data_IF_855799109503
#
_entry.id   IF_855799109503
#
_cell.length_a   1.000
_cell.length_b   1.000
_cell.length_c   1.000
_cell.angle_alpha   90.00
_cell.angle_beta   90.00
_cell.angle_gamma   90.00
#
_symmetry.space_group_name_H-M   'P 1'
#
loop_
_entity.id
_entity.type
_entity.pdbx_description
1 polymer ?
#
# COMPACT_ATOMS: atom_id res chain seq x y z
N UNK A 1 -7.14 11.70 9.73
CA UNK A 1 -6.98 11.33 8.31
C UNK A 1 -7.41 9.66 8.35
N UNK A 2 -8.26 9.01 8.69
CA UNK A 2 -8.86 7.10 7.81
C UNK A 2 -7.72 6.57 7.44
N UNK A 3 -6.83 7.06 6.52
CA UNK A 3 -5.31 6.45 6.19
C UNK A 3 -4.12 5.93 7.55
N UNK A 4 -4.49 6.89 8.06
CA UNK A 4 -3.11 6.12 9.21
C UNK A 4 -3.51 4.59 9.33
N UNK A 5 -4.61 4.15 10.16
CA UNK A 5 -4.66 2.99 10.57
C UNK A 5 -4.90 1.91 9.12
N UNK A 6 -5.32 2.48 7.75
CA UNK A 6 -5.07 1.60 6.54
C UNK A 6 -3.58 1.51 6.61
N UNK A 7 -2.64 2.30 7.13
CA UNK A 7 -1.24 2.20 7.18
C UNK A 7 -0.98 0.15 8.04
N UNK A 8 -1.47 0.41 9.27
CA UNK A 8 -1.55 -0.68 10.14
C UNK A 8 -2.21 -1.88 9.01
N UNK A 9 -3.35 -1.31 8.57
CA UNK A 9 -3.69 -2.61 7.69
C UNK A 9 -2.96 -3.66 6.78
N UNK A 10 -2.44 -2.05 6.21
CA UNK A 10 -1.45 -2.64 5.18
C UNK A 10 -0.70 -3.85 5.45
N UNK A 11 0.30 -3.45 6.43
CA UNK A 11 1.47 -4.07 7.55
C UNK A 11 1.23 -5.52 7.62
N UNK A 12 -0.49 -5.73 8.57
CA UNK A 12 -0.90 -7.39 8.94
C UNK A 12 -1.45 -7.41 7.68
N UNK A 13 -1.71 -6.90 6.18
CA UNK A 13 -2.22 -8.05 5.43
C UNK A 13 -0.29 -8.55 4.81
N UNK A 14 0.30 -8.22 4.95
CA UNK A 14 1.76 -8.64 4.03
C UNK A 14 1.66 -9.47 5.47
N UNK A 15 1.66 -9.34 6.59
CA UNK A 15 2.20 -10.83 7.81
C UNK A 15 1.26 -11.58 7.64
N UNK A 16 -0.31 -11.63 7.19
CA UNK A 16 -1.14 -12.27 7.12
C UNK A 16 -0.94 -13.28 5.47
N UNK A 17 -0.46 -12.93 4.63
CA UNK A 17 0.30 -13.38 2.88
C UNK A 17 1.08 -14.15 3.91
N UNK A 18 2.32 -13.43 4.17
CA UNK A 18 3.47 -14.49 4.94
C UNK A 18 3.00 -15.67 5.60
N UNK A 19 2.23 -15.72 6.78
CA UNK A 19 1.63 -16.60 7.58
C UNK A 19 0.81 -17.81 6.74
N UNK A 20 0.10 -17.38 5.71
CA UNK A 20 -0.69 -17.85 4.75
C UNK A 20 -0.23 -18.58 3.89
N UNK A 21 0.48 -18.22 3.46
CA UNK A 21 1.79 -19.19 2.00
C UNK A 21 1.91 -20.11 2.59
N UNK A 22 2.67 -20.99 3.58
CA UNK A 22 2.49 -22.31 3.78
C UNK A 22 1.54 -23.03 3.79
N UNK A 23 0.46 -23.26 4.16
CA UNK A 23 -0.93 -23.68 4.11
C UNK A 23 -1.94 -23.09 4.18
N UNK A 24 -2.92 -23.00 3.09
CA UNK A 24 -4.17 -22.57 2.89
C UNK A 24 -5.10 -23.31 4.08
N UNK A 25 -5.32 -22.99 5.00
CA UNK A 25 -5.72 -23.62 6.35
C UNK A 25 -6.79 -22.46 6.84
N UNK A 26 -8.32 -22.97 7.61
CA UNK A 26 -8.98 -22.23 8.19
C UNK A 26 -8.20 -21.01 8.58
N UNK A 27 -7.48 -21.67 9.59
CA UNK A 27 -6.72 -20.72 10.76
C UNK A 27 -5.83 -19.61 10.25
N UNK A 28 -5.36 -19.72 8.73
CA UNK A 28 -4.66 -18.82 8.10
C UNK A 28 -5.30 -17.52 7.39
N UNK A 29 -6.54 -18.24 6.86
CA UNK A 29 -7.79 -17.79 5.96
C UNK A 29 -9.00 -16.60 6.93
N UNK A 30 -8.93 -17.33 8.02
CA UNK A 30 -10.08 -16.31 9.29
C UNK A 30 -9.48 -14.98 9.62
N UNK A 31 -8.03 -14.56 9.45
CA UNK A 31 -7.62 -13.48 10.25
C UNK A 31 -7.43 -12.51 8.81
N UNK A 32 -7.50 -13.11 7.69
CA UNK A 32 -7.58 -12.46 6.15
C UNK A 32 -8.98 -11.90 6.20
N UNK A 33 -9.82 -12.85 6.41
CA UNK A 33 -11.47 -12.41 5.76
C UNK A 33 -11.71 -11.34 6.85
N UNK A 34 -11.19 -11.42 8.39
CA UNK A 34 -11.59 -11.17 8.88
C UNK A 34 -11.44 -9.42 8.96
N UNK A 35 -9.63 -9.41 8.97
CA UNK A 35 -9.12 -8.38 8.48
C UNK A 35 -10.18 -7.74 7.53
N UNK A 36 -10.23 -8.09 6.31
CA UNK A 36 -10.94 -7.28 5.15
C UNK A 36 -12.39 -6.93 5.85
N UNK A 37 -12.99 -7.91 6.61
CA UNK A 37 -14.27 -6.78 6.76
C UNK A 37 -14.12 -6.06 8.06
N UNK A 38 -13.07 -6.17 8.85
CA UNK A 38 -13.13 -4.64 9.73
C UNK A 38 -12.43 -3.28 8.76
N UNK A 39 -11.77 -3.84 7.63
CA UNK A 39 -11.00 -2.81 6.78
C UNK A 39 -12.06 -2.31 6.39
N UNK A 40 -13.17 -3.32 5.14
CA UNK A 40 -14.26 -2.80 4.74
C UNK A 40 -15.25 -1.48 5.09
N UNK A 41 -15.27 -1.88 6.66
CA UNK A 41 -16.46 -1.61 7.08
C UNK A 41 -15.73 0.07 7.42
N UNK A 42 -15.17 0.17 7.88
CA UNK A 42 -13.32 1.43 7.97
C UNK A 42 -13.44 2.53 7.03
N UNK A 43 -12.81 1.71 6.11
CA UNK A 43 -12.26 2.44 4.86
C UNK A 43 -11.79 1.43 3.61
N UNK A 44 -11.88 2.32 2.32
CA UNK A 44 -11.68 1.30 1.10
C UNK A 44 -10.43 0.60 1.49
N UNK A 45 -10.46 -0.83 1.81
CA UNK A 45 -9.53 -2.03 1.60
C UNK A 45 -8.56 -2.15 0.39
N UNK A 46 -8.29 -1.60 -0.70
CA UNK A 46 -8.25 -1.40 -2.01
C UNK A 46 -6.69 -2.41 -2.12
N UNK A 47 -5.74 -1.80 -1.51
CA UNK A 47 -4.59 -2.62 -0.90
C UNK A 47 -4.69 -4.01 0.06
N UNK A 48 -5.64 -4.32 0.34
CA UNK A 48 -5.71 -5.71 1.15
C UNK A 48 -5.90 -6.64 -0.02
N UNK A 49 -7.04 -6.32 -1.34
CA UNK A 49 -7.44 -6.85 -2.22
C UNK A 49 -6.28 -7.13 -2.88
N UNK A 50 -5.43 -6.22 -3.24
CA UNK A 50 -4.46 -6.15 -4.47
C UNK A 50 -3.02 -6.78 -3.42
N UNK A 51 -2.98 -6.97 -2.35
CA UNK A 51 -1.77 -8.33 -1.85
C UNK A 51 -2.69 -9.30 -1.87
N UNK A 52 -3.70 -9.46 -0.88
CA UNK A 52 -4.29 -10.81 -1.20
C UNK A 52 -4.61 -11.68 -2.59
N UNK A 53 -4.85 -10.69 -3.40
CA UNK A 53 -4.59 -11.40 -5.08
C UNK A 53 -3.76 -12.17 -5.44
N UNK A 54 -2.04 -11.03 -4.68
CA UNK A 54 -0.70 -11.35 -4.91
C UNK A 54 -0.77 -13.14 -4.54
N UNK A 55 -1.47 -13.40 -3.15
CA UNK A 55 -1.72 -14.64 -2.30
C UNK A 55 -2.38 -15.22 -3.09
N UNK A 56 -3.16 -15.07 -3.67
CA UNK A 56 -4.47 -16.30 -4.57
C UNK A 56 -3.62 -16.75 -5.75
N UNK A 57 -2.50 -15.95 -6.49
CA UNK A 57 -1.71 -16.11 -7.56
C UNK A 57 -0.53 -16.86 -7.17
N UNK A 58 0.07 -16.88 -6.27
CA UNK A 58 0.71 -17.92 -5.64
C UNK A 58 0.44 -19.05 -5.46
N UNK A 59 -1.00 -19.64 -4.80
CA UNK A 59 -1.33 -20.54 -4.05
C UNK A 59 -1.74 -21.34 -5.68
N UNK A 60 -2.39 -20.94 -6.35
CA UNK A 60 -2.96 -21.03 -7.73
C UNK A 60 -1.37 -21.62 -8.45
N UNK A 61 -0.45 -20.94 -8.63
CA UNK A 61 0.90 -21.32 -9.12
C UNK A 61 1.20 -22.73 -8.50
N UNK A 62 1.52 -22.86 -7.29
CA UNK A 62 1.90 -23.75 -6.78
C UNK A 62 0.53 -24.81 -7.11
N UNK A 63 -0.69 -24.65 -6.48
CA UNK A 63 -1.51 -25.97 -7.25
C UNK A 63 -1.46 -26.73 -8.58
N UNK A 64 -1.07 -25.20 -9.61
CA UNK A 64 -1.32 -25.79 -10.64
C UNK A 64 0.57 -26.96 -11.16
N UNK A 65 1.20 -26.35 -10.56
CA UNK A 65 2.37 -27.04 -10.36
C UNK A 65 2.65 -28.71 -10.04
N UNK A 66 2.07 -28.55 -8.40
CA UNK A 66 1.79 -29.74 -7.72
C UNK A 66 0.42 -30.63 -8.24
N UNK A 67 -0.23 -30.15 -9.49
CA UNK A 67 -1.39 -30.99 -9.79
C UNK A 67 -2.10 -31.31 -8.81
N UNK A 68 -2.48 -30.47 -8.30
CA UNK A 68 -3.46 -30.78 -6.76
C UNK A 68 -4.84 -30.84 -7.57
N UNK A 69 -5.45 -31.90 -6.63
CA UNK A 69 -6.75 -32.33 -6.52
C UNK A 69 -7.87 -31.32 -6.62
N UNK A 70 -9.57 -31.59 -7.02
CA UNK A 70 -10.46 -30.60 -6.97
C UNK A 70 -10.80 -29.77 -5.72
N UNK A 71 -10.38 -30.85 -4.84
CA UNK A 71 -10.77 -30.30 -3.11
C UNK A 71 -10.37 -29.65 -2.73
N UNK A 72 -8.99 -29.12 -3.37
CA UNK A 72 -7.68 -27.48 -3.17
C UNK A 72 -8.42 -26.94 -4.27
N UNK A 73 -8.54 -27.12 -5.00
CA UNK A 73 -9.09 -25.80 -5.83
C UNK A 73 -10.66 -25.48 -4.97
N UNK A 74 -11.40 -25.89 -4.97
CA UNK A 74 -12.51 -25.61 -4.09
C UNK A 74 -12.52 -24.88 -3.54
N UNK A 75 -11.31 -25.70 -2.53
CA UNK A 75 -11.06 -25.00 -1.13
C UNK A 75 -10.71 -23.33 -1.67
N UNK A 76 -9.62 -23.45 -2.62
CA UNK A 76 -9.26 -21.58 -3.01
C UNK A 76 -10.43 -20.89 -3.32
N UNK A 77 -10.97 -21.47 -4.16
CA UNK A 77 -12.17 -20.40 -4.87
C UNK A 77 -12.87 -20.12 -3.86
N UNK A 78 -13.61 -21.10 -2.83
CA UNK A 78 -14.12 -20.64 -1.72
C UNK A 78 -13.87 -19.83 -0.69
N UNK A 79 -12.80 -19.74 -0.73
CA UNK A 79 -11.44 -18.56 0.46
C UNK A 79 -11.84 -16.89 -0.47
N UNK A 80 -11.21 -17.24 -1.51
CA UNK A 80 -11.24 -15.99 -2.32
C UNK A 80 -12.42 -15.71 -2.95
N UNK A 81 -13.61 -16.13 -3.09
CA UNK A 81 -15.43 -15.54 -3.07
C UNK A 81 -15.70 -15.03 -1.84
N UNK A 82 -15.00 -15.70 -0.21
CA UNK A 82 -15.19 -14.87 1.11
C UNK A 82 -14.75 -13.69 0.93
N UNK A 83 -13.27 -13.71 0.75
CA UNK A 83 -12.10 -12.54 0.80
C UNK A 83 -13.27 -11.51 0.27
N UNK A 84 -13.74 -11.64 -1.47
CA UNK A 84 -14.26 -10.96 -2.15
C UNK A 84 -15.84 -10.17 -1.55
N UNK A 85 -16.62 -11.16 -1.42
CA UNK A 85 -17.61 -10.98 -0.46
C UNK A 85 -18.02 -9.90 0.37
N UNK A 86 -17.19 -10.42 1.56
CA UNK A 86 -16.77 -9.39 2.76
C UNK A 86 -16.80 -7.80 2.05
N UNK A 87 -16.38 -7.38 0.83
CA UNK A 87 -16.49 -6.29 0.30
C UNK A 87 -17.35 -5.17 -0.27
N UNK A 88 -18.81 -6.00 -0.10
CA UNK A 88 -20.29 -6.07 -0.36
C UNK A 88 -20.90 -5.99 1.64
N UNK A 89 -20.37 -6.04 2.51
CA UNK A 89 -20.85 -6.06 3.79
C UNK A 89 -20.55 -4.48 3.94
N UNK A 90 -20.11 -3.07 3.33
CA UNK A 90 -20.54 -2.31 3.73
C UNK A 90 -21.60 -1.60 3.63
N UNK A 91 -22.07 -0.65 4.39
CA UNK A 91 -23.23 0.11 4.18
C UNK A 91 -23.22 0.85 2.79
N UNK A 92 -24.64 0.38 1.93
CA UNK A 92 -24.42 0.86 0.78
C UNK A 92 -24.29 -0.44 0.08
N UNK A 93 -23.68 -1.26 0.09
CA UNK A 93 -23.61 -2.72 -0.80
C UNK A 93 -22.58 -2.27 -2.28
N UNK A 94 -21.73 -0.32 -1.77
CA UNK A 94 -20.67 -0.36 -3.17
C UNK A 94 -19.85 -1.17 -2.49
N UNK A 95 -19.29 -2.04 -3.93
CA UNK A 95 -17.78 -2.89 -3.17
C UNK A 95 -16.67 -1.80 -3.84
N UNK A 96 -16.09 -1.90 -3.08
CA UNK A 96 -14.40 -0.95 -2.94
C UNK A 96 -13.71 -0.68 -4.54
N UNK A 97 -13.95 -2.07 -4.93
CA UNK A 97 -13.27 -2.46 -6.58
C UNK A 97 -13.91 -1.34 -7.21
N UNK A 98 -15.49 -1.72 -7.72
CA UNK A 98 -16.05 -0.93 -8.31
C UNK A 98 -16.22 0.40 -8.34
N UNK A 99 -16.21 0.78 -6.99
CA UNK A 99 -16.17 2.52 -6.54
C UNK A 99 -14.54 2.82 -7.40
N UNK A 100 -13.46 2.07 -7.57
CA UNK A 100 -12.17 2.51 -7.71
C UNK A 100 -12.69 2.51 -9.58
N UNK A 101 -12.89 1.59 -9.80
CA UNK A 101 -12.99 1.14 -11.99
C UNK A 101 -13.91 2.43 -12.29
N UNK A 102 -14.94 3.20 -11.45
CA UNK A 102 -15.40 4.34 -11.73
C UNK A 102 -15.19 5.28 -11.63
N UNK A 103 -13.82 5.55 -11.10
CA UNK A 103 -13.84 7.22 -10.28
C UNK A 103 -13.47 7.87 -11.52
N UNK A 104 -14.64 9.26 -11.27
CA UNK A 104 -14.87 10.03 -12.25
C UNK A 104 -13.24 10.86 -12.58
N UNK A 105 -12.71 10.87 -14.26
CA UNK A 105 -11.53 11.30 -14.61
C UNK A 105 -10.94 12.73 -14.30
N UNK A 106 -12.39 13.55 -14.24
CA UNK A 106 -12.71 14.92 -13.70
C UNK A 106 -11.86 15.34 -12.05
N UNK A 107 -12.11 14.27 -11.28
CA UNK A 107 -11.69 14.72 -9.87
C UNK A 107 -10.09 14.30 -10.28
N UNK A 108 -9.40 13.97 -10.55
CA UNK A 108 -8.02 13.64 -11.39
C UNK A 108 -7.22 14.87 -11.52
N UNK A 109 -7.67 15.50 -12.23
CA UNK A 109 -7.21 16.98 -12.82
C UNK A 109 -7.28 18.29 -11.33
N UNK A 110 -8.56 17.76 -10.93
CA UNK A 110 -8.87 19.05 -9.85
C UNK A 110 -8.47 19.01 -8.25
N UNK A 111 -7.84 17.53 -8.30
CA UNK A 111 -7.05 17.29 -7.37
C UNK A 111 -5.67 17.04 -6.76
N UNK A 112 -4.67 17.94 -6.57
CA UNK A 112 -3.13 17.41 -6.91
C UNK A 112 -3.02 16.30 -6.36
N UNK A 113 -3.59 15.25 -4.90
CA UNK A 113 -3.36 14.60 -4.53
C UNK A 113 -3.19 13.36 -5.80
N UNK A 114 -4.19 13.21 -6.58
CA UNK A 114 -4.75 12.40 -7.57
C UNK A 114 -3.84 12.56 -8.97
N UNK A 115 -3.06 13.60 -8.76
CA UNK A 115 -2.07 14.21 -10.27
C UNK A 115 -1.04 13.03 -10.08
N UNK A 116 0.01 13.01 -11.26
CA UNK A 116 0.92 11.94 -11.76
C UNK A 116 2.49 12.66 -10.49
N UNK A 117 2.57 11.35 -10.01
CA UNK A 117 3.82 11.53 -8.68
C UNK A 117 4.80 12.13 -9.64
N UNK A 118 5.10 11.35 -10.96
CA UNK A 118 5.99 12.26 -11.84
C UNK A 118 6.14 13.81 -11.96
N UNK A 119 5.22 14.45 -11.62
CA UNK A 119 5.12 16.24 -11.50
C UNK A 119 5.98 16.62 -10.08
N UNK A 120 6.66 15.51 -9.31
CA UNK A 120 6.88 15.67 -8.10
C UNK A 120 8.99 15.39 -7.68
N UNK A 121 8.90 15.25 -8.79
CA UNK A 121 10.59 14.76 -9.14
C UNK A 121 11.76 14.93 -8.48
N UNK A 122 11.62 16.34 -7.57
CA UNK A 122 12.62 16.64 -6.98
C UNK A 122 12.67 16.26 -5.61
N UNK A 123 12.16 15.20 -4.78
CA UNK A 123 11.96 14.19 -3.71
C UNK A 123 12.72 13.63 -3.86
N UNK A 124 13.72 13.47 -2.93
CA UNK A 124 14.88 12.81 -2.88
C UNK A 124 14.57 11.35 -2.43
N UNK A 125 13.31 11.24 -1.59
CA UNK A 125 12.99 10.04 -1.06
C UNK A 125 12.30 9.03 -2.00
N UNK A 126 12.13 10.13 -3.34
CA UNK A 126 11.50 8.99 -4.15
C UNK A 126 12.61 8.31 -5.44
N UNK A 127 13.44 8.69 -5.16
CA UNK A 127 14.18 7.89 -5.56
C UNK A 127 14.87 6.65 -4.92
N UNK A 128 15.20 6.88 -3.37
CA UNK A 128 15.35 5.74 -2.82
C UNK A 128 14.04 4.88 -2.52
N UNK A 129 12.76 5.41 -2.78
CA UNK A 129 12.13 4.18 -2.44
C UNK A 129 12.01 3.61 -4.35
N UNK A 130 12.17 3.99 -5.69
CA UNK A 130 12.54 3.52 -6.68
C UNK A 130 13.60 2.25 -6.97
N UNK A 131 14.52 2.75 -5.92
CA UNK A 131 15.56 1.99 -5.47
C UNK A 131 15.60 0.81 -5.08
N UNK A 132 14.75 0.56 -4.04
CA UNK A 132 14.43 -0.27 -3.01
C UNK A 132 13.62 -0.86 -3.68
N UNK A 133 12.37 -0.35 -4.42
CA UNK A 133 11.04 -1.55 -4.83
C UNK A 133 12.49 -2.11 -6.51
N UNK A 134 13.54 -1.33 -7.46
CA UNK A 134 13.95 -2.71 -8.15
C UNK A 134 14.46 -3.82 -7.57
N UNK A 135 15.63 -3.42 -6.15
CA UNK A 135 16.19 -4.46 -5.88
C UNK A 135 14.72 -5.79 -5.45
N UNK A 136 13.69 -4.79 -4.76
CA UNK A 136 12.58 -5.42 -3.79
C UNK A 136 12.12 -6.56 -5.16
N UNK A 137 11.80 -6.15 -6.56
CA UNK A 137 11.60 -6.90 -7.61
C UNK A 137 12.36 -7.95 -8.32
N UNK A 138 13.71 -7.73 -8.31
CA UNK A 138 15.09 -8.41 -8.52
C UNK A 138 15.00 -9.44 -7.35
N UNK A 139 14.77 -9.51 -6.43
CA UNK A 139 15.09 -10.35 -5.28
C UNK A 139 13.87 -11.41 -5.24
N UNK A 140 12.64 -10.91 -5.56
CA UNK A 140 11.29 -11.73 -5.72
C UNK A 140 11.35 -12.60 -6.62
N UNK A 141 11.71 -12.45 -8.19
CA UNK A 141 12.11 -12.67 -9.37
C UNK A 141 12.67 -14.11 -9.01
N UNK A 142 14.14 -13.97 -8.53
CA UNK A 142 15.15 -14.76 -8.05
C UNK A 142 14.82 -15.49 -7.06
N UNK A 143 13.78 -15.36 -6.25
CA UNK A 143 13.12 -16.12 -5.40
C UNK A 143 11.49 -17.07 -5.69
N UNK A 144 11.52 -16.75 -7.12
CA UNK A 144 10.17 -16.98 -7.75
C UNK A 144 9.15 -16.68 -6.61
N UNK A 145 8.71 -15.57 -6.08
CA UNK A 145 7.52 -14.94 -5.19
C UNK A 145 6.94 -14.17 -6.39
N UNK A 146 5.96 -15.25 -7.78
CA UNK A 146 5.33 -14.22 -8.88
C UNK A 146 4.19 -13.56 -8.12
N UNK A 147 3.26 -14.22 -7.13
CA UNK A 147 2.04 -13.51 -6.52
C UNK A 147 2.70 -12.03 -5.78
N UNK A 148 3.73 -11.79 -4.84
CA UNK A 148 4.29 -10.36 -4.55
C UNK A 148 4.84 -9.83 -5.61
N UNK A 149 5.49 -10.60 -6.66
CA UNK A 149 6.08 -9.41 -8.16
C UNK A 149 4.84 -9.11 -8.79
N UNK A 150 4.13 -9.43 -8.77
CA UNK A 150 2.81 -9.16 -9.60
C UNK A 150 2.46 -8.05 -8.82
N UNK A 151 1.93 -8.04 -7.17
CA UNK A 151 2.11 -6.76 -6.54
C UNK A 151 2.33 -6.14 -6.46
N UNK A 152 3.69 -5.79 -5.98
CA UNK A 152 4.91 -5.12 -6.21
C UNK A 152 4.75 -4.28 -7.59
N UNK A 153 4.19 -4.74 -8.70
CA UNK A 153 4.42 -4.54 -10.27
C UNK A 153 3.32 -3.29 -10.70
N UNK A 154 1.87 -4.29 -10.12
CA UNK A 154 1.18 -3.45 -10.05
C UNK A 154 1.22 -2.08 -9.03
N UNK A 155 1.37 -1.85 -8.29
CA UNK A 155 1.42 -0.68 -6.93
C UNK A 155 2.32 0.13 -7.65
N UNK A 156 3.52 -0.28 -7.83
CA UNK A 156 4.67 1.04 -8.53
C UNK A 156 3.86 1.21 -9.60
N UNK A 157 3.13 0.91 -10.54
CA UNK A 157 1.91 1.33 -11.76
C UNK A 157 1.56 2.18 -11.23
N UNK A 158 0.82 1.96 -10.13
CA UNK A 158 -0.04 3.12 -9.58
C UNK A 158 0.22 3.93 -9.02
N UNK A 159 1.48 3.92 -8.20
CA UNK A 159 1.90 4.88 -7.38
C UNK A 159 2.78 5.95 -8.69
N UNK A 160 2.82 5.77 -9.80
CA UNK A 160 3.63 6.54 -10.46
C UNK A 160 2.57 7.25 -11.11
N UNK A 161 1.03 6.93 -11.53
CA UNK A 161 0.07 7.86 -11.55
C UNK A 161 -0.48 8.33 -10.56
N UNK A 162 -0.60 8.13 -9.50
CA UNK A 162 -1.38 8.82 -8.27
C UNK A 162 -0.44 9.16 -7.49
N UNK A 163 0.37 10.69 -6.42
CA UNK A 163 0.55 10.68 -5.74
C UNK A 163 0.21 10.04 -4.52
N UNK A 164 -0.46 10.24 -4.29
CA UNK A 164 -1.56 9.59 -3.23
C UNK A 164 -1.38 8.14 -2.96
N UNK A 165 -0.99 7.20 -4.11
CA UNK A 165 -0.58 6.01 -3.85
C UNK A 165 0.96 5.62 -3.53
N UNK A 166 1.73 6.46 -3.39
CA UNK A 166 3.53 6.37 -3.33
C UNK A 166 3.59 6.11 -2.26
N UNK A 167 2.57 6.41 -1.11
CA UNK A 167 3.21 6.21 0.46
C UNK A 167 2.53 4.93 0.79
N UNK A 168 0.95 4.38 0.65
CA UNK A 168 0.94 3.48 0.93
C UNK A 168 1.51 2.38 -0.15
N UNK A 169 1.98 2.36 -0.96
CA UNK A 169 2.76 1.46 -2.28
C UNK A 169 4.44 1.26 -1.90
N UNK A 170 4.59 2.11 -0.84
CA UNK A 170 6.07 2.42 -0.32
C UNK A 170 6.09 1.37 0.67
N UNK A 171 4.65 1.63 1.33
CA UNK A 171 4.90 0.36 2.92
C UNK A 171 4.60 -0.39 2.47
N UNK A 172 4.22 -1.06 1.38
CA UNK A 172 4.03 -2.26 1.27
C UNK A 172 5.09 -2.81 0.58
N UNK A 173 6.00 -2.36 -0.36
CA UNK A 173 7.08 -2.99 -0.58
C UNK A 173 8.95 -2.40 0.08
N UNK A 174 8.29 -1.80 0.84
CA UNK A 174 9.32 -1.75 2.29
C UNK A 174 9.05 -3.28 3.01
N UNK A 175 7.80 -3.80 3.30
CA UNK A 175 7.56 -4.67 4.57
C UNK A 175 7.95 -5.96 3.42
N UNK A 176 7.58 -5.92 2.23
CA UNK A 176 7.72 -6.90 1.23
C UNK A 176 9.32 -6.93 1.24
N UNK A 177 10.77 -6.31 1.11
CA UNK A 177 11.64 -5.93 1.28
C UNK A 177 12.18 -6.73 2.13
N UNK A 178 11.85 -5.99 3.17
CA UNK A 178 12.18 -6.55 4.53
C UNK A 178 11.96 -7.98 4.86
N UNK A 179 11.04 -8.64 4.56
CA UNK A 179 10.58 -9.81 4.51
C UNK A 179 11.94 -11.04 3.72
N UNK A 180 12.19 -10.39 2.62
CA UNK A 180 12.75 -11.04 1.41
C UNK A 180 14.06 -10.85 1.75
N UNK A 181 14.59 -9.98 2.30
CA UNK A 181 16.03 -9.77 2.78
C UNK A 181 16.17 -10.56 4.07
N UNK A 182 14.73 -10.93 4.88
CA UNK A 182 15.02 -11.52 6.40
C UNK A 182 15.36 -13.04 6.27
N UNK A 183 14.52 -13.78 4.96
CA UNK A 183 14.82 -15.00 4.17
C UNK A 183 16.37 -15.26 3.77
N UNK A 184 17.09 -14.36 2.88
CA UNK A 184 18.30 -14.65 2.83
C UNK A 184 18.91 -14.68 3.92
N UNK A 185 20.14 -15.77 4.04
CA UNK A 185 20.90 -16.37 5.32
C UNK A 185 22.01 -15.16 5.24
N UNK A 186 21.79 -13.64 5.75
CA UNK A 186 22.55 -12.56 5.27
C UNK A 186 23.77 -12.65 5.96
N UNK A 187 23.71 -13.53 7.24
CA UNK A 187 25.20 -13.57 7.84
C UNK A 187 25.97 -14.49 7.38
N UNK A 188 25.37 -15.89 6.06
CA UNK A 188 26.22 -16.43 5.63
C UNK A 188 27.02 -15.57 4.24
N UNK A 189 26.13 -14.58 3.93
CA UNK A 189 26.71 -13.78 2.39
C UNK A 189 27.42 -12.75 3.02
N UNK A 190 27.44 -12.57 3.97
CA UNK A 190 28.32 -10.89 4.43
C UNK A 190 29.70 -11.74 4.93
N UNK A 191 29.55 -12.76 5.47
CA UNK A 191 30.52 -13.48 5.87
C UNK A 191 31.83 -13.97 4.30
N UNK A 192 30.71 -13.86 3.39
CA UNK A 192 31.45 -14.04 2.03
C UNK A 192 32.02 -12.84 1.60
N UNK A 193 31.84 -11.53 1.87
CA UNK A 193 32.13 -10.47 1.47
C UNK A 193 33.46 -9.96 1.85
N UNK A 194 34.42 -9.49 1.32
CA UNK A 194 35.49 -8.98 2.22
C UNK A 194 35.07 -8.14 2.99
N UNK A 195 35.48 -8.02 4.54
CA UNK A 195 35.15 -7.30 5.67
C UNK A 195 35.39 -5.97 5.11
N UNK A 196 36.36 -4.98 4.50
CA UNK A 196 35.95 -3.88 4.08
C UNK A 196 35.05 -3.37 3.40
N UNK A 197 35.01 -3.96 2.74
CA UNK A 197 33.08 -4.24 1.55
C UNK A 197 32.25 -4.47 2.29
N UNK A 198 32.08 -5.17 3.43
CA UNK A 198 30.85 -5.51 4.05
C UNK A 198 31.14 -4.04 4.81
N UNK A 199 31.44 -3.78 5.36
CA UNK A 199 31.41 -1.84 6.41
C UNK A 199 31.56 -1.01 5.44
N UNK A 200 32.20 -1.26 3.96
CA UNK A 200 31.16 0.15 3.24
C UNK A 200 29.74 0.16 2.94
N UNK A 201 29.72 -1.24 2.93
CA UNK A 201 27.95 -0.85 2.35
C UNK A 201 27.30 -1.21 3.37
N UNK A 202 27.24 -1.42 4.91
CA UNK A 202 26.99 -1.03 5.98
C UNK A 202 26.95 0.57 6.20
N UNK A 203 27.90 0.92 6.32
CA UNK A 203 28.42 2.06 6.42
C UNK A 203 27.77 3.32 5.49
N UNK A 204 27.54 2.88 3.75
CA UNK A 204 26.69 3.36 2.72
C UNK A 204 25.03 3.42 2.81
N UNK A 205 24.39 2.60 3.66
CA UNK A 205 22.93 1.98 4.48
C UNK A 205 22.88 3.36 5.11
N UNK A 206 23.57 2.98 6.00
CA UNK A 206 23.40 4.18 7.00
C UNK A 206 23.51 5.43 7.01
N UNK A 207 24.25 6.12 6.12
CA UNK A 207 24.06 7.22 5.32
C UNK A 207 23.07 7.71 4.48
N UNK A 208 22.28 6.75 3.88
CA UNK A 208 21.53 7.33 2.91
C UNK A 208 20.65 6.84 3.86
N UNK A 209 19.98 5.81 5.34
CA UNK A 209 19.36 6.30 5.75
C UNK A 209 19.05 7.45 6.75
N UNK A 210 20.02 8.05 6.98
CA UNK A 210 20.08 9.46 7.75
C UNK A 210 19.71 10.09 6.84
N UNK A 211 20.43 10.22 5.29
CA UNK A 211 20.09 11.63 4.42
C UNK A 211 18.25 11.12 4.15
N UNK A 212 18.17 9.93 4.03
CA UNK A 212 16.10 10.09 4.04
C UNK A 212 15.62 10.57 4.85
N UNK A 213 16.13 10.22 6.67
CA UNK A 213 15.20 10.89 7.49
C UNK A 213 15.77 12.42 7.63
N UNK A 214 16.26 12.90 7.32
CA UNK A 214 16.89 14.43 7.63
C UNK A 214 16.14 14.72 6.27
N UNK A 215 15.90 14.44 5.03
CA UNK A 215 15.05 14.88 4.13
C UNK A 215 13.41 15.09 4.21
N UNK A 216 13.50 14.00 4.65
CA UNK A 216 11.37 13.66 4.96
C UNK A 216 11.67 14.24 6.55
N UNK A 217 12.14 14.52 7.43
CA UNK A 217 11.77 15.78 8.46
C UNK A 217 12.13 17.41 7.95
N UNK A 218 12.78 17.22 7.15
CA UNK A 218 12.69 19.02 6.90
C UNK A 218 11.64 19.17 5.63
N UNK A 219 11.30 18.13 4.72
CA UNK A 219 9.97 18.27 4.34
C UNK A 219 8.88 18.21 5.18
N UNK A 220 8.79 17.39 5.68
CA UNK A 220 7.96 17.55 7.05
C UNK A 220 7.77 18.99 7.68
N UNK A 221 8.70 19.23 8.17
CA UNK A 221 8.81 21.05 8.20
C UNK A 221 8.63 21.72 7.70
N UNK A 222 8.90 21.66 6.75
CA UNK A 222 8.41 22.81 5.34
C UNK A 222 7.28 22.75 5.12
N UNK A 223 6.13 21.63 4.85
CA UNK A 223 5.08 21.58 4.76
C UNK A 223 4.28 21.80 5.75
N UNK A 224 4.67 21.54 7.33
CA UNK A 224 3.98 22.20 8.11
C UNK A 224 3.66 23.85 8.56
N UNK A 225 5.22 24.37 8.11
CA UNK A 225 5.43 25.87 8.06
C UNK A 225 4.34 26.05 7.00
N UNK A 226 4.45 25.63 5.85
CA UNK A 226 3.67 26.35 4.69
C UNK A 226 2.07 25.85 4.57
N UNK A 227 1.86 25.87 5.84
CA UNK A 227 0.09 24.95 5.93
C UNK A 227 0.03 25.98 7.54
N UNK A 228 0.99 26.22 8.53
CA UNK A 228 0.86 27.34 9.08
C UNK A 228 0.46 29.03 8.06
N UNK A 229 1.18 29.42 7.40
CA UNK A 229 0.78 30.67 6.15
C UNK A 229 -0.32 30.54 5.34
N UNK A 230 -0.58 29.49 4.95
CA UNK A 230 -1.94 29.04 4.32
C UNK A 230 -3.14 29.00 5.04
N UNK A 231 -3.39 29.20 5.99
CA UNK A 231 -4.54 29.44 7.46
C UNK A 231 -4.73 30.61 7.20
N UNK A 232 -4.65 31.44 6.80
CA UNK A 232 -4.67 32.95 6.15
C UNK A 232 -5.66 32.82 5.13
N UNK A 233 -5.28 32.16 4.59
CA UNK A 233 -6.16 32.13 2.42
C UNK A 233 -7.81 30.90 2.82
N UNK A 234 -7.38 29.96 3.59
CA UNK A 234 -8.73 29.07 3.50
C UNK A 234 -9.66 29.23 4.85
N UNK A 235 -10.82 29.66 5.06
CA UNK A 235 -11.16 29.84 6.02
C UNK A 235 -11.39 28.78 7.08
N UNK A 236 -10.78 29.20 8.42
CA UNK A 236 -10.83 28.02 9.33
C UNK A 236 -12.17 27.94 9.31
N UNK A 237 -12.96 28.72 9.79
CA UNK A 237 -14.39 28.68 10.15
C UNK A 237 -15.32 28.43 8.65
N UNK A 238 -15.20 27.10 8.12
CA UNK A 238 -16.04 26.92 6.72
C UNK A 238 -17.44 27.04 7.33
N UNK A 239 -17.40 26.49 8.08
CA UNK A 239 -19.09 26.55 8.72
C UNK A 239 -19.58 27.94 9.29
N UNK A 240 -18.93 29.02 9.54
CA UNK A 240 -18.88 30.16 10.09
C UNK A 240 -18.85 31.20 8.91
N UNK A 241 -18.37 31.26 7.91
CA UNK A 241 -18.31 31.75 6.52
C UNK A 241 -19.61 31.31 5.86
N UNK A 242 -20.28 29.81 5.79
CA UNK A 242 -21.33 29.87 4.91
C UNK A 242 -22.66 30.18 6.01
N UNK A 243 -22.57 30.00 7.45
CA UNK A 243 -23.35 31.34 8.21
C UNK A 243 -23.78 32.87 8.06
N UNK A 244 -22.41 33.08 7.52
CA UNK A 244 -22.29 34.67 7.30
C UNK A 244 -22.43 34.77 5.88
N UNK A 245 -22.35 33.77 5.03
CA UNK A 245 -22.78 34.23 3.55
C UNK A 245 -24.18 33.63 3.16
N UNK A 246 -24.86 33.32 4.37
CA UNK A 246 -26.13 32.84 4.10
C UNK A 246 -26.37 31.30 2.92
N UNK A 247 -25.39 30.47 3.01
CA UNK A 247 -24.72 29.61 2.01
C UNK A 247 -25.17 28.16 2.94
N UNK A 248 -26.26 28.10 2.71
CA UNK A 248 -26.98 26.36 3.12
C UNK A 248 -26.30 25.45 1.97
N UNK A 249 -25.83 24.45 2.63
CA UNK A 249 -25.23 22.99 1.50
C UNK A 249 -24.25 22.24 2.73
N UNK A 250 -24.06 21.03 2.47
CA UNK A 250 -23.44 19.96 2.71
C UNK A 250 -21.96 20.37 2.84
N UNK A 251 -21.50 20.69 3.80
CA UNK A 251 -19.93 20.85 4.07
C UNK A 251 -19.43 19.49 4.09
N UNK A 252 -19.54 18.63 4.16
CA UNK A 252 -19.31 17.44 4.04
C UNK A 252 -19.80 16.57 2.27
N UNK A 253 -19.02 16.38 1.58
CA UNK A 253 -19.42 15.33 1.06
C UNK A 253 -19.67 14.00 0.94
N UNK A 254 -20.46 13.34 0.07
CA UNK A 254 -21.19 12.13 0.32
C UNK A 254 -19.63 11.36 0.45
N UNK A 255 -18.56 10.67 0.68
CA UNK A 255 -17.55 10.43 0.91
C UNK A 255 -17.65 8.32 1.10
N UNK A 256 -17.61 8.10 -0.56
CA UNK A 256 -16.68 6.85 -0.16
C UNK A 256 -15.44 6.61 -0.85
N UNK A 257 -14.92 8.35 -1.31
CA UNK A 257 -13.38 8.53 -1.61
C UNK A 257 -12.39 9.25 -0.89
N UNK A 258 -12.82 9.53 0.38
CA UNK A 258 -12.40 10.28 1.20
C UNK A 258 -11.42 11.47 0.76
N UNK A 259 -12.32 12.67 0.53
CA UNK A 259 -11.71 14.03 0.66
C UNK A 259 -12.01 14.84 1.46
N UNK A 260 -11.99 16.27 1.88
CA UNK A 260 -12.23 16.91 2.44
C UNK A 260 -12.39 18.37 1.64
N UNK A 261 -13.61 19.28 1.86
CA UNK A 261 -13.31 20.77 1.61
C UNK A 261 -13.25 21.25 3.25
#
# INVERSE_FOLDING_TARGET
RPELISYSFIVLAVIFYYRARVRMSTANMLPIVALMLVWSNYHTPIFGYIIFFGYFIDIALKQIFDRAPMGTWLKWLGWGLAVVAVGFLHPGFNHSLISWLFFPAEWKNLIQEYQSAVLYREIAAIYALIGVAIVTLALLLWKRHFGLLVVCALLIFFSVDMVRLVTPSGIVILCVFAWIVSEINLEYQLQRIPSGLSHAMGGTVIILLILSLSTAVEQARSFMLENRTSGANFPEDVVDYMIDQGITGRIFNYYGGGGYL
#
